data_IF_885791110172
#
_entry.id   IF_885791110172
#
_cell.length_a   1.000
_cell.length_b   1.000
_cell.length_c   1.000
_cell.angle_alpha   90.00
_cell.angle_beta   90.00
_cell.angle_gamma   90.00
#
_symmetry.space_group_name_H-M   'P 1'
#
loop_
_entity.id
_entity.type
_entity.pdbx_description
1 polymer ?
#
# COMPACT_ATOMS: atom_id res chain seq x y z
N UNK A 1 11.62 23.54 -8.45
CA UNK A 1 10.83 23.02 -7.34
C UNK A 1 11.30 21.91 -6.74
N UNK A 2 11.17 21.45 -5.48
CA UNK A 2 12.05 21.19 -4.33
C UNK A 2 10.90 19.63 -4.66
N UNK A 3 12.02 18.14 -5.08
CA UNK A 3 11.77 17.13 -5.60
C UNK A 3 10.92 16.69 -4.37
N UNK A 4 9.81 15.91 -4.39
CA UNK A 4 9.02 14.91 -3.69
C UNK A 4 9.81 13.60 -3.27
N UNK A 5 9.81 13.53 -2.05
CA UNK A 5 10.39 12.50 -1.51
C UNK A 5 9.44 11.41 -0.67
N UNK A 6 9.59 10.16 -0.66
CA UNK A 6 8.87 9.07 0.14
C UNK A 6 9.57 8.28 0.88
N UNK A 7 9.61 8.07 2.13
CA UNK A 7 10.15 6.88 2.99
C UNK A 7 8.79 6.31 2.74
N UNK A 8 9.52 4.80 2.10
CA UNK A 8 7.82 3.31 1.38
C UNK A 8 8.79 2.05 2.71
N UNK A 9 7.64 1.68 3.01
CA UNK A 9 7.70 0.76 4.14
C UNK A 9 6.77 -0.01 4.10
N UNK A 10 6.55 -1.53 4.06
CA UNK A 10 5.48 -2.42 3.79
C UNK A 10 5.85 -3.93 4.79
N UNK A 11 5.16 -4.58 4.94
CA UNK A 11 4.38 -5.68 5.65
C UNK A 11 5.47 -6.02 6.53
N UNK A 12 5.31 -5.03 7.73
CA UNK A 12 6.65 -4.78 9.05
C UNK A 12 5.78 -5.79 9.98
N UNK A 13 4.48 -6.73 9.65
CA UNK A 13 4.08 -7.41 11.13
C UNK A 13 4.35 -7.31 12.08
N UNK A 14 3.84 -6.16 12.51
CA UNK A 14 3.93 -5.45 13.82
C UNK A 14 3.32 -6.46 15.08
N UNK A 15 2.45 -6.87 14.84
CA UNK A 15 1.70 -8.31 14.99
C UNK A 15 2.23 -8.96 15.79
N UNK A 16 3.01 -9.89 15.70
CA UNK A 16 3.90 -11.00 15.51
C UNK A 16 5.32 -11.27 15.32
N UNK A 17 6.07 -11.09 16.56
CA UNK A 17 5.48 -10.68 17.60
C UNK A 17 5.24 -9.07 18.12
N UNK A 18 3.92 -9.04 18.52
CA UNK A 18 3.46 -7.46 19.10
C UNK A 18 5.13 -6.73 19.31
N UNK A 19 4.87 -6.11 18.76
CA UNK A 19 6.22 -4.55 18.28
C UNK A 19 5.77 -2.83 17.93
N UNK A 20 4.65 -2.50 18.04
CA UNK A 20 3.76 -1.61 17.58
C UNK A 20 4.53 -0.08 18.95
N UNK A 21 5.16 -0.76 19.66
CA UNK A 21 5.97 0.08 21.09
C UNK A 21 7.34 0.13 20.76
N UNK A 22 8.55 -0.88 20.41
CA UNK A 22 9.88 -1.02 19.69
C UNK A 22 9.82 -0.79 18.80
N UNK A 23 9.05 -0.95 17.47
CA UNK A 23 9.83 -0.63 16.20
C UNK A 23 9.37 0.75 16.18
N UNK A 24 10.95 1.38 15.34
CA UNK A 24 11.04 2.79 15.58
C UNK A 24 11.52 2.92 13.99
N UNK A 25 10.80 4.00 12.91
CA UNK A 25 10.83 4.38 11.99
C UNK A 25 11.49 5.93 12.06
N UNK A 26 12.97 5.40 11.64
CA UNK A 26 13.91 6.67 11.56
C UNK A 26 13.33 7.99 10.03
N UNK A 27 13.23 9.04 10.28
CA UNK A 27 12.47 9.91 9.15
C UNK A 27 13.79 9.98 7.94
N UNK A 28 13.79 9.87 7.39
CA UNK A 28 14.42 10.07 5.74
C UNK A 28 14.23 11.25 4.75
N UNK A 29 13.01 11.31 4.81
CA UNK A 29 11.99 11.62 3.90
C UNK A 29 10.85 12.90 4.93
N UNK A 30 10.40 13.57 4.02
CA UNK A 30 8.94 14.49 4.80
C UNK A 30 7.91 13.59 4.42
N UNK A 31 7.49 12.51 3.80
CA UNK A 31 6.24 11.88 3.34
C UNK A 31 6.90 10.41 3.85
N UNK A 32 6.17 9.79 4.94
CA UNK A 32 6.26 8.14 4.80
C UNK A 32 4.68 7.36 3.98
N UNK A 33 4.92 6.35 3.91
CA UNK A 33 4.23 5.32 2.52
C UNK A 33 4.62 4.06 3.13
N UNK A 34 3.26 3.81 4.43
CA UNK A 34 3.07 2.49 5.07
C UNK A 34 2.01 1.47 3.63
N UNK A 35 2.52 0.58 3.16
CA UNK A 35 2.20 -0.06 1.71
C UNK A 35 1.17 -1.49 2.61
N UNK A 36 0.86 -1.64 3.14
CA UNK A 36 -0.15 -2.62 4.02
C UNK A 36 0.63 -3.66 4.63
N UNK A 37 -0.14 -4.55 5.29
CA UNK A 37 0.64 -5.90 6.43
C UNK A 37 1.90 -4.78 6.94
N UNK A 38 1.60 -3.67 7.81
CA UNK A 38 1.78 -3.10 8.87
C UNK A 38 1.76 -3.77 10.38
N UNK A 39 0.37 -4.39 10.57
CA UNK A 39 -0.08 -4.71 11.86
C UNK A 39 -1.58 -5.02 11.73
N UNK A 40 -2.75 -5.70 12.86
CA UNK A 40 -4.09 -5.73 13.10
C UNK A 40 -4.55 -4.30 13.23
N UNK A 41 -5.27 -4.09 12.41
CA UNK A 41 -6.11 -2.95 13.21
C UNK A 41 -6.92 -2.55 14.27
N UNK A 42 -7.38 -3.63 14.90
CA UNK A 42 -7.56 -4.26 15.60
C UNK A 42 -7.08 -4.05 17.16
N UNK A 43 -5.78 -4.19 16.98
CA UNK A 43 -4.76 -3.93 17.89
C UNK A 43 -4.64 -3.20 18.54
N UNK A 44 -4.37 -2.95 20.04
CA UNK A 44 -4.06 -1.77 21.05
C UNK A 44 -3.13 -0.87 20.26
N UNK A 45 -2.26 -1.63 20.03
CA UNK A 45 -0.81 -0.38 19.94
C UNK A 45 -0.68 0.22 18.37
N UNK A 46 -1.83 -0.69 16.99
CA UNK A 46 -1.67 0.02 16.14
C UNK A 46 -1.69 1.12 15.15
N UNK A 47 -2.93 1.78 16.57
CA UNK A 47 -3.13 3.44 16.01
C UNK A 47 -2.42 4.42 16.84
N UNK A 48 -1.76 4.03 18.21
CA UNK A 48 -0.64 4.22 18.59
C UNK A 48 0.66 4.31 18.00
N UNK A 49 1.34 3.25 17.70
CA UNK A 49 1.94 3.38 16.43
C UNK A 49 2.32 4.15 15.02
N UNK A 50 0.64 4.71 14.88
CA UNK A 50 0.57 5.27 13.62
C UNK A 50 0.69 6.93 13.94
N UNK A 51 0.19 7.20 15.02
CA UNK A 51 0.19 8.60 15.66
C UNK A 51 1.72 8.84 16.12
N UNK A 52 2.49 7.76 16.15
CA UNK A 52 3.85 8.32 16.88
C UNK A 52 4.79 8.65 15.08
N UNK A 53 4.20 8.16 13.97
CA UNK A 53 4.54 8.43 13.45
C UNK A 53 4.78 10.09 12.80
N UNK A 54 3.37 10.59 12.90
CA UNK A 54 2.88 11.88 12.63
C UNK A 54 3.83 12.82 13.33
N UNK A 55 3.71 12.53 14.69
CA UNK A 55 4.84 13.14 15.11
C UNK A 55 6.42 13.24 14.50
N UNK A 56 7.01 12.58 13.70
CA UNK A 56 8.04 12.39 12.87
C UNK A 56 8.11 12.79 11.61
N UNK A 57 6.76 12.63 10.71
CA UNK A 57 6.50 12.69 9.20
C UNK A 57 5.65 13.71 9.38
N UNK A 58 5.89 15.06 7.98
CA UNK A 58 4.88 15.68 7.71
C UNK A 58 3.58 14.95 7.00
N UNK A 59 3.42 14.46 6.16
CA UNK A 59 2.32 13.10 5.91
C UNK A 59 3.00 11.98 6.27
N UNK A 60 1.96 11.21 6.76
CA UNK A 60 1.90 9.27 6.96
C UNK A 60 0.55 9.18 5.75
N UNK A 61 1.04 8.31 4.79
CA UNK A 61 -0.09 7.95 4.25
C UNK A 61 0.23 6.22 4.12
N UNK A 62 -1.22 5.55 4.37
CA UNK A 62 -1.83 3.82 4.88
C UNK A 62 -2.64 3.96 4.30
N UNK A 63 -2.42 2.58 3.54
CA UNK A 63 -3.03 1.93 2.94
C UNK A 63 -3.62 0.01 3.54
N UNK A 64 -4.50 -0.35 3.52
CA UNK A 64 -4.61 -1.67 4.08
C UNK A 64 -3.53 -2.73 3.23
N UNK A 65 -2.90 -3.71 3.73
CA UNK A 65 -3.02 -4.78 3.25
C UNK A 65 -4.08 -6.06 3.14
N UNK A 66 -3.37 -7.31 3.18
CA UNK A 66 -4.53 -8.19 4.03
C UNK A 66 -4.40 -8.71 5.28
N UNK A 67 -2.82 -8.24 6.06
CA UNK A 67 -3.31 -8.10 7.59
C UNK A 67 -4.15 -7.37 8.47
N UNK A 68 -4.77 -6.27 7.57
CA UNK A 68 -5.09 -5.09 8.85
C UNK A 68 -6.53 -5.49 9.44
N UNK A 69 -7.14 -6.17 8.05
CA UNK A 69 -8.42 -6.47 8.77
C UNK A 69 -8.21 -8.17 9.64
N UNK A 70 -6.90 -8.65 9.96
CA UNK A 70 -7.37 -10.23 9.95
C UNK A 70 -7.91 -10.00 11.72
N UNK A 71 -8.67 -11.15 11.99
CA UNK A 71 -9.49 -11.23 13.05
C UNK A 71 -10.68 -10.33 13.40
N UNK A 72 -10.86 -9.74 12.52
CA UNK A 72 -12.00 -8.68 12.58
C UNK A 72 -12.60 -8.47 11.08
N UNK A 73 -13.07 -7.87 10.67
CA UNK A 73 -13.79 -7.17 9.37
C UNK A 73 -13.16 -6.45 7.88
N UNK A 74 -12.95 -6.51 6.83
CA UNK A 74 -12.67 -5.37 6.18
C UNK A 74 -13.39 -3.74 5.96
N UNK A 75 -15.24 -4.15 6.80
CA UNK A 75 -15.21 -2.66 7.00
C UNK A 75 -15.19 -2.11 8.10
N UNK A 76 -14.70 -2.72 9.56
CA UNK A 76 -14.54 -2.16 10.44
C UNK A 76 -13.43 -1.72 10.49
N UNK A 77 -12.41 -2.44 10.22
CA UNK A 77 -11.03 -2.04 9.96
C UNK A 77 -11.08 -0.99 9.07
N UNK A 78 -11.67 -0.32 7.62
CA UNK A 78 -12.04 0.96 7.33
C UNK A 78 -12.24 2.05 7.96
N UNK A 79 -13.53 1.35 8.66
CA UNK A 79 -14.13 2.35 9.76
C UNK A 79 -13.59 3.09 10.77
N UNK A 80 -12.49 1.93 11.32
CA UNK A 80 -10.94 2.18 12.40
C UNK A 80 -10.48 3.61 11.76
N UNK A 81 -9.70 3.04 10.64
CA UNK A 81 -8.54 4.38 9.80
C UNK A 81 -9.65 5.44 9.42
N UNK A 82 -10.91 5.45 9.02
CA UNK A 82 -11.70 6.89 8.32
C UNK A 82 -11.48 7.66 9.68
N UNK A 83 -12.26 7.19 11.24
CA UNK A 83 -12.19 7.77 12.25
C UNK A 83 -10.96 8.30 12.69
N UNK A 84 -9.98 7.51 12.83
CA UNK A 84 -8.88 7.82 12.94
C UNK A 84 -8.50 9.32 12.28
N UNK A 85 -8.61 9.21 11.23
CA UNK A 85 -8.18 10.75 10.27
C UNK A 85 -8.82 11.42 10.24
N UNK A 86 -9.88 11.28 11.10
CA UNK A 86 -11.07 12.85 11.23
C UNK A 86 -10.57 13.26 12.38
N UNK A 87 -10.21 12.38 13.39
CA UNK A 87 -9.54 12.24 14.88
C UNK A 87 -8.20 13.29 14.68
N UNK A 88 -6.92 12.80 13.67
CA UNK A 88 -5.85 13.59 13.70
C UNK A 88 -5.65 14.44 13.01
N UNK A 89 -7.25 14.92 11.81
CA UNK A 89 -7.22 15.74 11.60
C UNK A 89 -7.77 17.03 12.44
N UNK A 90 -8.82 16.90 13.51
CA UNK A 90 -9.21 17.42 14.61
C UNK A 90 -8.44 18.44 15.14
N UNK A 91 -7.31 16.83 16.01
CA UNK A 91 -6.22 17.26 16.60
C UNK A 91 -5.28 18.26 16.45
N UNK A 92 -5.27 18.06 14.90
CA UNK A 92 -4.27 19.30 14.15
C UNK A 92 -4.82 20.55 14.24
N UNK A 93 -6.01 20.51 13.36
CA UNK A 93 -6.62 21.91 13.86
C UNK A 93 -6.94 22.76 15.14
N UNK A 94 -6.58 21.86 16.11
CA UNK A 94 -7.23 22.50 17.79
C UNK A 94 -5.63 22.56 18.27
N UNK A 95 -4.05 21.97 17.74
CA UNK A 95 -2.96 21.96 18.37
C UNK A 95 -2.58 23.34 17.98
N UNK A 96 -1.69 24.20 18.75
CA UNK A 96 -0.74 24.89 18.40
C UNK A 96 0.61 24.54 17.33
N UNK A 97 1.02 25.15 17.12
CA UNK A 97 2.07 25.18 16.04
C UNK A 97 3.33 23.87 16.44
N UNK A 98 3.97 24.32 17.51
CA UNK A 98 4.62 23.53 18.01
C UNK A 98 4.36 22.23 18.41
N UNK A 99 3.00 21.73 18.46
CA UNK A 99 2.32 20.56 19.10
C UNK A 99 1.87 19.77 17.95
N UNK A 100 1.85 20.51 16.35
CA UNK A 100 1.13 19.95 15.43
C UNK A 100 1.57 18.72 14.82
N UNK A 101 0.89 17.62 14.64
CA UNK A 101 1.29 16.88 14.28
C UNK A 101 1.04 16.95 12.47
N UNK A 102 1.91 15.65 11.67
CA UNK A 102 1.70 15.63 10.46
C UNK A 102 0.36 14.81 10.18
N UNK A 103 -0.01 15.21 8.97
CA UNK A 103 -0.95 14.97 8.13
C UNK A 103 -1.32 13.26 7.64
N UNK A 104 -2.47 12.63 8.39
CA UNK A 104 -2.66 11.15 7.90
C UNK A 104 -3.76 10.99 6.41
N UNK A 105 -3.26 10.52 6.00
CA UNK A 105 -3.65 9.99 4.47
C UNK A 105 -4.04 8.62 4.73
N UNK A 106 -5.47 8.00 4.66
CA UNK A 106 -5.92 6.82 4.51
C UNK A 106 -5.90 6.69 2.87
N UNK A 107 -5.18 5.76 2.36
CA UNK A 107 -5.42 5.53 0.74
C UNK A 107 -6.62 4.12 0.54
N UNK A 108 -7.56 4.71 0.93
CA UNK A 108 -8.88 3.70 0.07
C UNK A 108 -9.46 3.88 -0.79
N UNK A 109 -8.92 3.68 -2.51
CA UNK A 109 -9.46 4.64 -3.31
C UNK A 109 -9.18 6.07 -3.60
N UNK A 110 -7.93 6.38 -2.57
CA UNK A 110 -8.11 7.75 -2.08
C UNK A 110 -7.22 8.57 -3.35
N UNK A 111 -7.28 9.61 -3.63
CA UNK A 111 -6.29 11.18 -5.00
C UNK A 111 -6.10 11.44 -3.48
N UNK A 112 -5.09 12.04 -3.22
CA UNK A 112 -3.98 12.94 -2.93
C UNK A 112 -2.97 14.20 -3.75
N UNK A 113 -3.27 15.43 -4.04
CA UNK A 113 -2.37 16.19 -4.38
C UNK A 113 -1.36 16.66 -3.61
N UNK A 114 -0.34 15.94 -3.04
CA UNK A 114 0.70 16.57 -2.44
C UNK A 114 1.16 17.82 -2.92
N UNK A 115 0.96 17.87 -4.10
CA UNK A 115 2.13 19.71 -5.09
C UNK A 115 1.24 19.79 -6.11
N UNK A 116 1.32 20.97 -6.75
CA UNK A 116 0.71 21.50 -7.48
C UNK A 116 0.92 20.90 -8.91
N UNK A 117 1.96 19.80 -8.63
CA UNK A 117 2.55 18.89 -9.99
C UNK A 117 2.83 17.35 -9.35
N UNK A 118 2.61 16.78 -8.61
CA UNK A 118 2.73 15.58 -7.98
C UNK A 118 0.98 15.01 -7.30
N UNK A 119 0.31 13.86 -8.01
CA UNK A 119 -0.46 13.14 -7.43
C UNK A 119 -0.25 11.71 -6.70
N UNK A 120 -0.72 11.57 -5.50
CA UNK A 120 -0.32 9.95 -5.20
C UNK A 120 -1.78 9.82 -5.11
N UNK A 121 -2.00 8.19 -5.73
CA UNK A 121 -3.17 7.77 -5.91
C UNK A 121 -3.20 6.16 -4.88
N UNK A 122 -3.59 5.48 -4.11
CA UNK A 122 -3.62 4.54 -3.38
C UNK A 122 -5.40 4.11 -3.27
N UNK A 123 -4.67 2.32 -3.25
CA UNK A 123 -5.76 1.80 -2.57
C UNK A 123 -5.11 0.01 -2.31
N UNK A 124 -5.83 -0.52 -1.66
CA UNK A 124 -5.14 -2.34 -1.44
C UNK A 124 -4.77 -2.48 -2.57
N UNK A 125 -5.80 -2.38 -3.59
CA UNK A 125 -5.76 -3.13 -5.06
C UNK A 125 -5.67 -4.58 -4.76
N UNK A 126 -6.51 -5.16 -3.69
CA UNK A 126 -7.27 -6.96 -3.89
C UNK A 126 -6.23 -7.32 -5.71
N UNK A 127 -6.43 -8.99 -5.40
CA UNK A 127 -5.35 -9.51 -6.83
C UNK A 127 -7.29 -9.73 -7.62
N UNK A 128 -7.26 -9.78 -9.00
CA UNK A 128 -7.48 -11.05 -9.80
C UNK A 128 -7.65 -12.39 -9.90
N UNK A 129 -8.01 -13.21 -8.80
CA UNK A 129 -8.10 -14.76 -8.97
C UNK A 129 -8.35 -14.90 -10.19
N UNK A 130 -7.30 -15.87 -10.59
CA UNK A 130 -7.88 -16.49 -11.85
C UNK A 130 -8.91 -17.83 -11.78
N UNK A 131 -9.35 -18.23 -12.70
CA UNK A 131 -10.81 -19.12 -12.19
C UNK A 131 -10.16 -20.54 -12.27
N UNK A 132 -8.74 -20.85 -12.73
CA UNK A 132 -8.02 -21.98 -12.78
C UNK A 132 -7.22 -21.98 -11.18
N UNK A 133 -6.88 -21.38 -10.62
CA UNK A 133 -6.29 -21.30 -9.54
C UNK A 133 -7.51 -20.38 -8.16
N UNK A 134 -8.59 -20.74 -8.69
CA UNK A 134 -9.57 -20.36 -7.63
C UNK A 134 -9.77 -20.82 -6.32
N UNK A 135 -10.06 -22.34 -6.42
CA UNK A 135 -9.99 -22.95 -5.47
C UNK A 135 -8.92 -22.78 -4.59
N UNK A 136 -7.71 -23.66 -5.24
CA UNK A 136 -6.12 -23.50 -4.53
C UNK A 136 -6.11 -21.89 -3.56
N UNK A 137 -6.39 -20.74 -4.52
CA UNK A 137 -6.24 -19.80 -3.95
C UNK A 137 -7.40 -19.65 -2.25
N UNK A 138 -8.93 -19.77 -2.62
CA UNK A 138 -9.57 -19.99 -1.47
C UNK A 138 -9.25 -21.13 -0.26
N UNK A 139 -8.44 -21.88 -0.64
CA UNK A 139 -8.32 -22.64 0.14
C UNK A 139 -6.52 -22.70 0.90
N UNK A 140 -6.19 -21.97 0.10
CA UNK A 140 -4.41 -21.83 0.51
C UNK A 140 -3.49 -20.32 0.78
N UNK A 141 -4.69 -19.17 1.02
CA UNK A 141 -4.41 -17.66 1.70
C UNK A 141 -5.59 -18.10 2.71
N UNK A 142 -4.67 -17.42 3.65
CA UNK A 142 -5.60 -17.34 4.74
C UNK A 142 -6.52 -15.94 4.94
N UNK A 143 -6.41 -15.31 4.38
CA UNK A 143 -7.56 -13.76 3.93
C UNK A 143 -8.89 -14.69 4.47
N UNK A 144 -9.40 -15.50 4.00
CA UNK A 144 -10.60 -16.35 3.58
C UNK A 144 -10.71 -17.25 4.91
N UNK A 145 -9.51 -17.22 5.79
CA UNK A 145 -9.94 -17.73 7.12
C UNK A 145 -10.15 -16.78 8.41
N UNK A 146 -9.11 -15.74 8.33
CA UNK A 146 -8.93 -14.36 9.17
C UNK A 146 -9.40 -13.32 8.84
N UNK A 147 -9.79 -12.91 7.96
CA UNK A 147 -11.11 -12.09 7.57
C UNK A 147 -13.05 -12.04 8.15
N UNK A 148 -13.16 -11.79 8.61
CA UNK A 148 -14.99 -12.11 8.92
C UNK A 148 -15.44 -11.57 7.61
N UNK A 149 -16.13 -12.60 7.12
CA UNK A 149 -17.10 -12.24 6.03
C UNK A 149 -16.57 -11.74 4.75
N UNK A 150 -15.24 -12.70 4.34
CA UNK A 150 -14.08 -12.04 3.59
C UNK A 150 -14.22 -13.92 2.08
N UNK A 151 -15.28 -13.27 1.14
CA UNK A 151 -14.92 -14.45 0.09
C UNK A 151 -14.36 -14.11 -0.73
N UNK A 152 -13.90 -15.13 -1.68
CA UNK A 152 -13.06 -14.86 -3.37
C UNK A 152 -13.88 -13.80 -3.95
N UNK A 153 -15.20 -14.22 -3.66
CA UNK A 153 -16.12 -13.36 -4.58
C UNK A 153 -16.06 -11.91 -3.95
N UNK A 154 -16.24 -11.36 -2.71
CA UNK A 154 -15.76 -10.34 -2.59
C UNK A 154 -14.58 -9.60 -2.32
N UNK A 155 -13.62 -10.29 -2.93
CA UNK A 155 -11.91 -9.80 -2.96
C UNK A 155 -12.20 -9.54 -4.25
N UNK A 156 -12.60 -10.42 -5.09
CA UNK A 156 -12.55 -10.23 -6.80
C UNK A 156 -13.55 -9.18 -7.32
N UNK A 157 -14.53 -8.64 -6.05
CA UNK A 157 -15.24 -7.27 -6.65
C UNK A 157 -14.35 -6.27 -6.03
N UNK A 158 -13.71 -6.44 -5.02
CA UNK A 158 -12.88 -5.19 -4.09
C UNK A 158 -11.91 -4.87 -5.28
N UNK A 159 -11.11 -5.86 -5.98
CA UNK A 159 -10.19 -5.79 -6.81
C UNK A 159 -10.57 -5.15 -8.03
N UNK A 160 -12.16 -5.48 -8.79
CA UNK A 160 -12.91 -4.76 -9.77
C UNK A 160 -12.79 -2.97 -9.10
N UNK A 161 -13.17 -2.93 -8.44
CA UNK A 161 -13.34 -1.49 -8.14
C UNK A 161 -12.14 -0.99 -7.89
N UNK A 162 -11.09 -0.85 -7.20
CA UNK A 162 -10.16 -0.79 -7.12
C UNK A 162 -9.35 -0.36 -8.44
N UNK A 163 -9.20 -1.45 -9.30
CA UNK A 163 -8.89 -1.29 -10.95
C UNK A 163 -9.89 -0.30 -11.48
N UNK A 164 -10.74 -0.36 -11.49
CA UNK A 164 -11.78 0.88 -12.23
C UNK A 164 -11.77 2.08 -11.73
N UNK A 165 -11.30 2.01 -10.27
CA UNK A 165 -11.04 3.33 -9.75
C UNK A 165 -9.46 3.91 -10.07
N UNK A 166 -8.70 3.33 -10.36
CA UNK A 166 -7.35 3.93 -10.78
C UNK A 166 -7.58 4.39 -12.30
N UNK A 167 -7.94 3.29 -12.77
CA UNK A 167 -7.71 3.38 -14.76
C UNK A 167 -8.42 4.96 -14.70
N UNK A 168 -9.54 5.34 -14.09
CA UNK A 168 -10.75 6.26 -14.08
C UNK A 168 -9.82 7.78 -13.67
N UNK A 169 -9.06 7.44 -12.72
CA UNK A 169 -8.19 8.54 -11.72
C UNK A 169 -7.21 8.42 -13.40
N UNK A 170 -6.22 8.10 -13.12
CA UNK A 170 -5.04 7.73 -14.38
C UNK A 170 -5.43 8.82 -15.17
N UNK A 171 -6.59 8.01 -16.10
CA UNK A 171 -7.14 8.61 -17.15
C UNK A 171 -7.75 9.98 -16.90
N UNK A 172 -7.94 10.79 -15.98
CA UNK A 172 -8.55 12.08 -15.96
C UNK A 172 -7.54 13.18 -15.58
N UNK A 173 -6.64 12.57 -14.93
CA UNK A 173 -5.82 13.28 -14.14
C UNK A 173 -4.31 13.29 -16.32
N UNK A 174 -4.43 12.65 -16.59
CA UNK A 174 -3.31 12.13 -17.62
C UNK A 174 -3.94 13.35 -19.14
N UNK A 175 -5.21 13.20 -19.12
CA UNK A 175 -6.20 14.13 -20.13
C UNK A 175 -5.99 15.98 -19.67
N UNK A 176 -6.53 16.07 -18.33
CA UNK A 176 -6.72 17.48 -17.85
C UNK A 176 -5.42 18.11 -17.74
N UNK A 177 -4.61 17.40 -17.00
CA UNK A 177 -2.99 17.73 -16.41
C UNK A 177 -1.84 17.66 -16.82
N UNK A 178 -1.78 16.87 -18.53
CA UNK A 178 -1.15 16.23 -19.01
C UNK A 178 0.40 16.05 -17.99
N UNK A 179 1.14 17.07 -17.83
CA UNK A 179 2.63 17.26 -16.94
C UNK A 179 1.87 16.97 -15.17
N UNK A 180 1.26 16.26 -15.14
CA UNK A 180 0.97 15.86 -13.56
C UNK A 180 1.64 14.69 -13.84
N UNK A 181 2.81 14.63 -12.70
CA UNK A 181 3.23 13.17 -12.17
C UNK A 181 2.42 12.38 -11.29
N UNK A 182 2.23 11.14 -11.37
CA UNK A 182 1.31 10.13 -10.59
C UNK A 182 2.42 9.20 -10.21
N UNK A 183 2.06 8.84 -8.99
CA UNK A 183 2.65 8.16 -7.85
C UNK A 183 1.64 6.76 -7.19
N UNK A 184 1.76 5.93 -7.75
CA UNK A 184 0.77 4.77 -7.45
C UNK A 184 1.42 3.61 -6.20
N UNK A 185 0.50 3.73 -4.92
CA UNK A 185 0.61 2.98 -4.02
C UNK A 185 -0.40 2.17 -3.70
N UNK A 186 0.17 0.75 -3.79
CA UNK A 186 -0.48 -0.43 -3.81
C UNK A 186 -0.23 -1.35 -2.57
N UNK A 187 -1.31 -2.27 -2.24
CA UNK A 187 -0.51 -3.81 -1.26
C UNK A 187 -0.27 -4.94 -2.00
N UNK A 188 -1.34 -4.97 -2.70
CA UNK A 188 -0.77 -6.02 -4.11
C UNK A 188 0.22 -5.79 -4.84
N UNK A 189 0.62 -6.90 -5.69
CA UNK A 189 1.69 -6.56 -6.63
C UNK A 189 0.39 -6.01 -7.87
N UNK A 190 0.95 -5.34 -9.16
CA UNK A 190 0.33 -4.96 -10.57
C UNK A 190 0.89 -5.84 -11.29
N UNK A 191 1.94 -6.12 -11.64
CA UNK A 191 2.50 -7.21 -12.57
C UNK A 191 2.90 -8.29 -12.20
N UNK A 192 3.27 -9.26 -13.17
CA UNK A 192 3.72 -10.77 -12.98
C UNK A 192 4.79 -11.27 -13.66
N UNK A 193 6.14 -10.44 -13.62
CA UNK A 193 6.90 -10.95 -13.98
C UNK A 193 7.86 -10.88 -12.99
N UNK A 194 9.44 -11.54 -13.46
CA UNK A 194 10.36 -12.23 -12.76
C UNK A 194 10.33 -11.65 -11.69
N UNK A 195 10.57 -10.21 -11.37
CA UNK A 195 11.44 -9.10 -10.74
C UNK A 195 10.58 -8.99 -9.87
N UNK A 196 9.45 -9.40 -9.44
CA UNK A 196 8.31 -9.26 -8.85
C UNK A 196 7.52 -10.07 -7.73
N UNK A 197 8.37 -11.77 -8.19
CA UNK A 197 8.33 -12.86 -7.55
C UNK A 197 9.46 -13.46 -6.88
N UNK A 198 9.37 -13.74 -6.06
CA UNK A 198 10.69 -14.82 -5.53
C UNK A 198 10.41 -16.14 -6.48
N UNK A 199 11.91 -16.57 -6.58
CA UNK A 199 11.87 -17.87 -7.74
C UNK A 199 11.20 -18.86 -7.52
N UNK A 200 11.09 -18.95 -6.38
CA UNK A 200 10.91 -20.53 -4.92
C UNK A 200 9.38 -20.27 -5.23
N UNK A 201 8.82 -19.13 -5.63
CA UNK A 201 7.20 -19.43 -6.04
C UNK A 201 6.52 -18.95 -7.87
N UNK A 202 7.48 -18.86 -8.59
CA UNK A 202 7.31 -18.67 -10.21
C UNK A 202 6.48 -19.49 -10.51
N UNK A 203 6.39 -20.58 -9.69
CA UNK A 203 5.01 -21.30 -10.17
C UNK A 203 3.99 -22.15 -9.76
N UNK A 204 4.03 -21.37 -8.94
CA UNK A 204 2.95 -20.88 -7.47
C UNK A 204 1.65 -21.47 -8.26
N UNK A 205 0.58 -22.35 -7.64
CA UNK A 205 -0.60 -22.34 -8.35
C UNK A 205 -1.75 -21.14 -7.46
N UNK A 206 -0.83 -20.30 -6.78
CA UNK A 206 -1.63 -19.93 -5.37
C UNK A 206 -1.23 -18.19 -5.71
N UNK A 207 -0.33 -18.03 -7.36
CA UNK A 207 0.56 -16.64 -7.37
C UNK A 207 -0.91 -15.75 -7.64
N UNK A 208 -1.96 -15.89 -8.45
CA UNK A 208 -3.19 -14.54 -8.77
C UNK A 208 -3.71 -14.37 -7.34
N UNK A 209 -3.34 -15.35 -6.28
CA UNK A 209 -4.07 -14.61 -4.99
C UNK A 209 -3.23 -13.78 -4.54
N UNK A 210 -1.88 -13.46 -4.83
CA UNK A 210 -0.85 -12.33 -4.35
C UNK A 210 -0.72 -10.99 -5.24
N UNK A 211 -0.79 -11.37 -6.68
CA UNK A 211 -0.81 -10.56 -7.59
C UNK A 211 -1.59 -10.27 -8.66
N UNK A 212 -1.40 -9.34 -9.97
CA UNK A 212 -2.50 -9.02 -10.88
C UNK A 212 -1.99 -8.88 -12.07
N UNK A 213 -1.84 -9.04 -13.16
CA UNK A 213 -1.40 -8.55 -14.12
C UNK A 213 -2.35 -7.32 -14.83
N UNK A 214 -1.94 -6.19 -14.61
CA UNK A 214 -2.31 -4.61 -15.09
C UNK A 214 -1.47 -3.99 -16.35
N UNK A 215 -0.94 -5.15 -17.12
CA UNK A 215 0.34 -4.86 -18.13
C UNK A 215 -0.97 -4.04 -18.90
N UNK A 216 -2.00 -4.21 -19.43
CA UNK A 216 -2.87 -3.72 -20.40
C UNK A 216 -3.95 -2.60 -20.24
N UNK A 217 -3.59 -2.25 -18.76
CA UNK A 217 -4.36 -1.07 -17.64
C UNK A 217 -4.18 0.18 -18.13
N UNK A 218 -5.09 1.23 -17.94
CA UNK A 218 -4.73 2.56 -18.39
C UNK A 218 -3.69 3.34 -17.48
N UNK A 219 -4.43 2.83 -15.99
CA UNK A 219 -3.18 2.89 -15.29
C UNK A 219 -1.66 2.46 -15.36
N UNK A 220 -1.43 1.44 -15.76
CA UNK A 220 -0.20 0.82 -16.25
C UNK A 220 0.35 1.76 -17.54
N UNK A 221 -0.35 1.57 -18.56
CA UNK A 221 -0.30 2.51 -19.50
C UNK A 221 0.55 3.61 -19.74
N UNK A 222 -0.18 4.54 -18.72
CA UNK A 222 0.12 5.91 -18.52
C UNK A 222 1.79 6.64 -18.58
N UNK A 223 1.65 7.25 -19.54
CA UNK A 223 3.36 7.97 -19.08
C UNK A 223 3.27 9.39 -17.76
N UNK A 224 2.28 9.27 -17.09
CA UNK A 224 1.86 10.18 -16.16
C UNK A 224 2.38 9.39 -14.73
N UNK A 225 2.30 8.24 -14.97
CA UNK A 225 2.65 7.23 -13.74
C UNK A 225 3.86 7.28 -13.94
N UNK A 226 4.49 7.86 -13.19
CA UNK A 226 5.96 8.07 -12.92
C UNK A 226 6.84 6.82 -11.83
N UNK A 227 5.61 6.76 -10.58
CA UNK A 227 6.12 5.59 -9.87
C UNK A 227 5.28 4.91 -9.46
N UNK A 228 5.48 3.60 -9.44
CA UNK A 228 4.98 2.44 -8.19
C UNK A 228 5.45 1.32 -7.51
N UNK A 229 4.48 1.67 -6.18
CA UNK A 229 5.54 0.91 -4.96
C UNK A 229 4.15 0.70 -4.47
N UNK A 230 4.52 -1.23 -4.30
CA UNK A 230 4.02 -2.23 -3.63
C UNK A 230 4.48 -2.87 -2.66
N UNK A 231 3.50 -3.69 -1.94
CA UNK A 231 4.25 -4.92 -0.96
C UNK A 231 3.73 -6.20 -1.35
N UNK A 232 3.13 -7.20 0.10
CA UNK A 232 2.60 -8.63 0.04
C UNK A 232 3.58 -9.42 -0.52
N UNK A 233 4.58 -9.42 -1.76
CA UNK A 233 4.95 -10.70 -2.18
C UNK A 233 6.37 -11.49 -1.23
N UNK A 234 6.23 -10.25 -0.05
CA UNK A 234 7.47 -10.37 0.52
C UNK A 234 9.32 -10.68 -0.35
N UNK A 235 8.98 -10.18 -1.19
CA UNK A 235 9.79 -9.79 -2.55
C UNK A 235 9.96 -8.38 -2.46
N UNK A 236 11.50 -7.92 -2.25
CA UNK A 236 12.31 -6.70 -2.37
C UNK A 236 12.46 -6.81 -3.83
N UNK A 237 12.17 -5.47 -4.60
CA UNK A 237 12.44 -4.95 -5.72
C UNK A 237 12.34 -3.74 -6.30
N UNK A 238 13.48 -3.32 -7.11
CA UNK A 238 13.55 -1.98 -7.50
C UNK A 238 13.43 -1.64 -8.82
N UNK A 239 12.73 -1.67 -10.25
CA UNK A 239 13.26 -1.86 -11.12
C UNK A 239 12.84 -0.30 -12.57
N UNK A 240 12.97 -0.50 -13.41
CA UNK A 240 12.38 0.23 -14.54
C UNK A 240 11.69 -0.24 -15.30
N UNK A 241 10.24 -0.38 -15.48
CA UNK A 241 9.13 -0.94 -16.42
C UNK A 241 9.80 -0.47 -18.16
N UNK A 242 10.44 -1.19 -18.69
CA UNK A 242 10.87 -1.29 -19.60
C UNK A 242 9.81 -0.02 -21.21
N UNK A 243 8.75 -0.91 -20.89
CA UNK A 243 8.02 -0.25 -21.58
C UNK A 243 7.32 0.95 -21.78
N UNK A 244 7.18 1.73 -20.30
CA UNK A 244 6.23 2.82 -20.18
C UNK A 244 7.44 3.36 -19.46
N UNK A 245 8.67 3.12 -18.97
CA UNK A 245 9.81 3.95 -18.13
C UNK A 245 9.34 3.96 -16.82
N UNK A 246 8.19 3.34 -15.94
CA UNK A 246 7.98 3.51 -14.64
C UNK A 246 8.92 3.48 -13.78
N UNK A 247 9.28 3.83 -12.87
CA UNK A 247 9.65 2.89 -11.55
C UNK A 247 8.76 1.78 -10.84
N UNK A 248 9.25 0.73 -10.83
CA UNK A 248 8.12 -0.05 -9.94
C UNK A 248 9.48 -1.14 -9.01
N UNK A 249 8.66 -0.66 -7.44
CA UNK A 249 9.73 -1.01 -6.76
C UNK A 249 8.76 -1.42 -5.12
N UNK A 250 8.96 -2.52 -4.61
CA UNK A 250 8.58 -2.71 -3.31
C UNK A 250 10.02 -2.63 -2.14
N UNK A 251 9.60 -2.47 -0.83
CA UNK A 251 10.52 -2.21 0.52
C UNK A 251 9.44 -2.79 1.60
N UNK A 252 9.17 -4.24 1.68
CA UNK A 252 8.93 -5.04 2.47
C UNK A 252 9.64 -5.61 3.57
N UNK A 253 9.57 -5.48 5.12
CA UNK A 253 10.22 -6.14 5.51
C UNK A 253 9.91 -7.96 5.83
N UNK A 254 9.00 -8.09 5.81
CA UNK A 254 8.38 -9.59 5.81
C UNK A 254 8.10 -9.87 7.40
N UNK A 255 8.02 -11.01 7.41
CA UNK A 255 7.47 -11.77 9.11
C UNK A 255 8.94 -11.57 9.58
N UNK A 256 8.67 -11.44 10.91
CA UNK A 256 9.64 -11.22 12.04
C UNK A 256 10.52 -13.02 12.13
N UNK A 257 10.17 -13.79 11.98
CA UNK A 257 10.80 -14.64 11.56
C UNK A 257 11.46 -15.30 10.10
N UNK A 258 10.99 -14.77 9.56
CA UNK A 258 11.54 -14.93 7.74
C UNK A 258 11.49 -13.62 7.21
N UNK A 259 12.47 -12.84 7.69
CA UNK A 259 12.34 -11.23 6.89
C UNK A 259 13.04 -11.41 5.37
N UNK A 260 12.33 -10.33 4.40
CA UNK A 260 12.55 -10.69 2.95
C UNK A 260 14.01 -9.86 2.92
N UNK A 261 14.90 -10.53 1.88
CA UNK A 261 15.94 -10.00 1.71
C UNK A 261 15.83 -8.78 1.00
N UNK A 262 16.84 -7.56 1.31
CA UNK A 262 17.03 -6.60 0.64
C UNK A 262 16.37 -5.41 1.26
N UNK A 263 15.62 -5.53 2.33
CA UNK A 263 14.56 -4.72 2.93
C UNK A 263 15.57 -3.21 3.77
N UNK A 264 15.16 -2.16 3.48
CA UNK A 264 15.86 -0.90 3.59
C UNK A 264 15.00 -0.23 4.53
N UNK A 265 15.39 0.04 5.78
CA UNK A 265 14.21 0.92 6.98
C UNK A 265 14.24 2.09 6.28
N UNK A 266 15.53 2.92 5.42
CA UNK A 266 15.74 4.42 4.83
C UNK A 266 15.19 4.22 3.55
N UNK A 267 14.96 3.28 2.88
CA UNK A 267 14.60 3.40 1.14
C UNK A 267 13.69 5.18 1.06
N UNK A 268 14.54 5.57 0.51
CA UNK A 268 13.53 7.02 -0.05
C UNK A 268 13.44 6.85 -1.83
N UNK A 269 12.05 7.31 -2.23
CA UNK A 269 11.77 7.42 -3.74
C UNK A 269 11.42 8.94 -3.47
N UNK A 270 12.06 9.07 -5.24
CA UNK A 270 11.96 10.81 -5.49
C UNK A 270 11.22 10.68 -6.97
N UNK A 271 10.49 11.49 -6.82
CA UNK A 271 9.68 11.72 -8.24
C UNK A 271 9.67 13.23 -9.26
#
# INVERSE_FOLDING_TARGET
MAETKFQILSDLHLETPAAYDIFTINPKAPYLALLGDIGYVKDKGFLDFLRQQLQNFQIVFLLLGNHEPFESDLVEAKSVLNQFAVDMEKSRQEAKEEERLGEFIFLDQTRYDISPTVTVLGCTLFTHVVPEQSEAVSFGVNDFYRINNWSIEAHQKAHVSDRAWLNREVESISRVEPERKIVVLTHHCPCVNEEVVNPAHAKSNLSSGFMSNLSNDVCWKSANVKVWAFGHTHYNCDFKDAETGKRVLSNQRGYYFAQSKGFNGEKVVRV
#
